data_IF_858311354958
#
_entry.id   IF_858311354958
#
_cell.length_a   1.000
_cell.length_b   1.000
_cell.length_c   1.000
_cell.angle_alpha   90.00
_cell.angle_beta   90.00
_cell.angle_gamma   90.00
#
_symmetry.space_group_name_H-M   'P 1'
#
loop_
_entity.id
_entity.type
_entity.pdbx_description
1 polymer ?
#
# COMPACT_ATOMS: atom_id res chain seq x y z
N UNK A 1 -19.45 -11.68 71.94
CA UNK A 1 -20.31 -11.96 71.38
C UNK A 1 -21.03 -11.49 70.60
N UNK A 2 -22.40 -11.21 71.12
CA UNK A 2 -22.82 -10.43 69.67
C UNK A 2 -22.44 -9.52 68.69
N UNK A 3 -21.46 -8.55 68.68
CA UNK A 3 -20.65 -7.83 67.74
C UNK A 3 -20.41 -8.96 66.70
N UNK A 4 -19.92 -9.97 67.03
CA UNK A 4 -19.34 -11.02 65.94
C UNK A 4 -20.21 -11.58 64.81
N UNK A 5 -21.59 -11.93 65.62
CA UNK A 5 -22.62 -12.76 64.60
C UNK A 5 -22.95 -11.63 63.97
N UNK A 6 -23.15 -10.39 64.24
CA UNK A 6 -23.90 -9.59 63.60
C UNK A 6 -23.01 -9.28 62.26
N UNK A 7 -21.88 -9.14 62.05
CA UNK A 7 -20.87 -8.88 61.08
C UNK A 7 -21.06 -9.97 60.47
N UNK A 8 -20.83 -10.85 60.73
CA UNK A 8 -21.10 -12.31 60.18
C UNK A 8 -22.67 -12.48 59.72
N UNK A 9 -23.47 -12.04 60.17
CA UNK A 9 -24.75 -11.76 59.41
C UNK A 9 -24.61 -10.75 58.09
N UNK A 10 -24.18 -9.67 58.37
CA UNK A 10 -23.83 -8.38 57.56
C UNK A 10 -23.20 -8.97 56.32
N UNK A 11 -22.39 -9.63 56.38
CA UNK A 11 -21.02 -10.16 55.36
C UNK A 11 -22.20 -10.94 54.31
N UNK A 12 -23.14 -12.16 55.63
CA UNK A 12 -23.79 -13.70 54.42
C UNK A 12 -24.71 -12.15 53.80
N UNK A 13 -25.34 -11.11 54.30
CA UNK A 13 -26.25 -10.59 53.68
C UNK A 13 -25.45 -9.76 52.85
N UNK A 14 -24.74 -9.22 52.60
CA UNK A 14 -24.17 -8.59 51.02
C UNK A 14 -23.82 -9.30 50.16
N UNK A 15 -23.18 -10.54 50.50
CA UNK A 15 -22.84 -11.65 49.30
C UNK A 15 -24.57 -11.91 49.04
N UNK A 16 -25.17 -12.20 49.60
CA UNK A 16 -26.68 -13.01 48.95
C UNK A 16 -27.29 -11.85 48.59
N UNK A 17 -26.84 -10.41 48.12
CA UNK A 17 -27.39 -9.35 47.30
C UNK A 17 -26.63 -9.88 46.28
N UNK A 18 -26.24 -10.79 46.12
CA UNK A 18 -25.82 -11.06 44.21
C UNK A 18 -26.50 -12.30 43.83
N UNK A 19 -26.97 -13.40 44.75
CA UNK A 19 -27.75 -14.37 44.18
C UNK A 19 -28.83 -13.68 43.49
N UNK A 20 -29.54 -13.09 43.54
CA UNK A 20 -30.75 -13.03 42.55
C UNK A 20 -30.17 -12.83 40.81
N UNK A 21 -29.14 -12.29 41.00
CA UNK A 21 -28.85 -11.69 39.91
C UNK A 21 -27.35 -13.34 38.99
N UNK A 22 -26.86 -13.82 40.10
CA UNK A 22 -26.49 -14.94 39.63
C UNK A 22 -27.45 -15.89 39.35
N UNK A 23 -28.50 -16.08 39.78
CA UNK A 23 -29.36 -17.04 40.07
C UNK A 23 -30.14 -17.10 38.49
N UNK A 24 -29.77 -15.84 37.50
CA UNK A 24 -30.26 -15.57 36.37
C UNK A 24 -29.53 -14.68 35.64
N UNK A 25 -28.04 -15.68 35.28
CA UNK A 25 -26.73 -15.73 34.74
C UNK A 25 -26.96 -15.35 33.62
N UNK A 26 -27.93 -15.46 32.76
CA UNK A 26 -28.25 -15.21 31.45
C UNK A 26 -29.06 -14.05 31.16
N UNK A 27 -29.87 -13.39 31.54
CA UNK A 27 -30.39 -12.36 31.86
C UNK A 27 -29.20 -11.45 31.72
N UNK A 28 -28.37 -11.81 33.10
CA UNK A 28 -27.05 -10.71 33.36
C UNK A 28 -26.36 -10.46 32.72
N UNK A 29 -25.81 -11.76 31.77
CA UNK A 29 -25.00 -11.23 30.88
C UNK A 29 -25.34 -10.58 29.93
N UNK A 30 -26.62 -11.15 29.33
CA UNK A 30 -27.48 -10.36 27.79
C UNK A 30 -27.34 -9.05 28.17
N UNK A 31 -27.63 -8.39 29.66
CA UNK A 31 -27.31 -7.23 29.93
C UNK A 31 -26.38 -6.54 30.08
N UNK A 32 -25.04 -6.79 30.34
CA UNK A 32 -23.51 -6.89 30.69
C UNK A 32 -23.13 -6.97 29.33
N UNK A 33 -23.35 -7.59 28.28
CA UNK A 33 -23.08 -7.60 27.06
C UNK A 33 -23.85 -6.79 26.10
N UNK A 34 -24.71 -6.02 26.21
CA UNK A 34 -25.82 -4.72 25.14
C UNK A 34 -24.70 -3.80 24.87
N UNK A 35 -24.35 -3.34 23.88
CA UNK A 35 -23.48 -2.47 23.02
C UNK A 35 -24.66 -1.52 22.62
N UNK A 36 -26.02 -2.16 22.30
CA UNK A 36 -26.33 -1.67 21.54
C UNK A 36 -26.95 0.33 21.87
N UNK A 37 -26.53 0.86 22.82
CA UNK A 37 -26.39 2.06 23.04
C UNK A 37 -25.49 3.28 22.60
N UNK A 38 -24.62 2.39 22.00
CA UNK A 38 -23.59 2.92 20.99
C UNK A 38 -23.92 3.91 20.05
N UNK A 39 -25.03 2.87 18.97
CA UNK A 39 -25.65 3.42 17.82
C UNK A 39 -26.58 4.49 18.52
N UNK A 40 -27.29 4.11 19.12
CA UNK A 40 -28.71 4.91 19.67
C UNK A 40 -28.19 6.41 19.58
N UNK A 41 -28.99 7.09 19.06
CA UNK A 41 -28.21 9.04 18.86
C UNK A 41 -30.09 9.79 18.79
N UNK A 42 -31.25 9.31 19.00
CA UNK A 42 -32.37 9.56 19.20
C UNK A 42 -32.51 11.24 20.10
N UNK A 43 -31.74 11.15 20.96
CA UNK A 43 -31.65 12.47 22.05
C UNK A 43 -30.91 13.64 21.57
N UNK A 44 -29.52 12.90 20.65
CA UNK A 44 -29.02 13.97 19.83
C UNK A 44 -29.84 14.66 18.66
N UNK A 45 -30.36 13.68 17.62
CA UNK A 45 -31.03 14.16 16.86
C UNK A 45 -32.24 14.85 16.78
N UNK A 46 -32.61 15.02 18.57
CA UNK A 46 -34.09 15.72 18.98
C UNK A 46 -33.07 17.20 18.87
N UNK A 47 -31.96 17.47 19.98
CA UNK A 47 -31.58 18.49 20.48
C UNK A 47 -31.01 18.70 18.70
N UNK A 48 -30.14 18.61 18.31
CA UNK A 48 -29.61 19.05 16.56
C UNK A 48 -31.19 19.75 15.78
N UNK A 49 -32.05 19.04 16.08
CA UNK A 49 -32.76 19.38 15.23
C UNK A 49 -33.33 19.11 13.58
N UNK A 50 -32.32 17.66 13.79
CA UNK A 50 -32.07 16.84 12.23
C UNK A 50 -32.83 15.44 12.29
N UNK A 51 -32.92 15.08 11.06
CA UNK A 51 -33.87 14.06 10.78
C UNK A 51 -32.65 12.46 11.04
N UNK A 52 -31.30 12.69 10.65
CA UNK A 52 -30.45 11.59 10.51
C UNK A 52 -29.05 12.84 10.85
N UNK A 53 -28.06 11.64 10.88
CA UNK A 53 -26.68 12.24 11.63
C UNK A 53 -25.84 10.90 10.29
N UNK A 54 -25.14 11.63 9.90
CA UNK A 54 -24.21 11.21 8.91
C UNK A 54 -23.37 9.99 9.42
N UNK A 55 -22.99 8.58 9.02
CA UNK A 55 -22.65 7.50 9.54
C UNK A 55 -21.29 8.08 9.63
N UNK A 56 -20.35 8.72 9.27
CA UNK A 56 -18.88 9.51 9.75
C UNK A 56 -18.95 9.76 10.69
N UNK A 57 -19.82 10.15 11.81
CA UNK A 57 -19.68 10.24 13.12
C UNK A 57 -20.44 9.36 13.94
N UNK A 58 -20.89 8.12 13.38
CA UNK A 58 -21.27 7.24 14.34
C UNK A 58 -20.49 6.42 15.02
N UNK A 59 -20.68 6.52 16.10
CA UNK A 59 -19.55 6.08 16.92
C UNK A 59 -18.98 4.26 16.90
N UNK A 60 -19.81 3.45 16.25
CA UNK A 60 -18.99 2.31 16.15
C UNK A 60 -18.06 2.05 14.33
N UNK A 61 -18.65 3.27 13.77
CA UNK A 61 -18.40 3.32 12.58
C UNK A 61 -16.65 4.00 12.78
N UNK A 62 -16.53 5.15 13.66
CA UNK A 62 -15.38 5.31 14.13
C UNK A 62 -14.67 4.70 15.18
N UNK A 63 -14.97 3.61 15.87
CA UNK A 63 -14.22 2.91 16.72
C UNK A 63 -13.56 1.87 15.90
N UNK A 64 -14.24 1.37 14.39
CA UNK A 64 -13.92 0.27 13.39
C UNK A 64 -12.58 1.34 12.59
N UNK A 65 -12.48 2.74 11.87
CA UNK A 65 -11.54 3.80 11.69
C UNK A 65 -10.39 3.52 12.51
N UNK A 66 -10.31 4.00 13.26
CA UNK A 66 -9.19 3.82 14.72
C UNK A 66 -8.69 3.04 14.60
N UNK A 67 -9.30 1.36 14.81
CA UNK A 67 -8.87 -0.02 14.88
C UNK A 67 -7.67 0.11 13.37
N UNK A 68 -8.29 0.35 12.34
CA UNK A 68 -7.74 -0.05 11.45
C UNK A 68 -6.86 1.26 10.80
N UNK A 69 -6.34 1.76 11.28
CA UNK A 69 -5.51 2.74 11.46
C UNK A 69 -4.09 2.75 12.41
N UNK A 70 -4.56 1.95 13.66
CA UNK A 70 -3.68 1.22 14.22
C UNK A 70 -2.27 0.59 13.70
N UNK A 71 -1.19 1.22 13.87
CA UNK A 71 -0.22 0.15 12.75
C UNK A 71 0.24 -1.34 13.72
N UNK A 72 -0.01 -1.10 14.88
CA UNK A 72 0.27 -2.17 15.64
C UNK A 72 -0.70 -2.72 16.11
N UNK A 73 -1.70 -2.52 16.03
CA UNK A 73 -2.67 -2.87 16.65
C UNK A 73 -3.59 -3.87 16.13
N UNK A 74 -3.74 -5.35 16.93
CA UNK A 74 -4.84 -6.41 16.58
C UNK A 74 -5.84 -5.63 15.44
N UNK A 75 -6.49 -6.00 14.07
CA UNK A 75 -7.53 -5.85 14.19
C UNK A 75 -9.19 -6.61 14.26
N UNK A 76 -8.69 -7.72 15.10
CA UNK A 76 -9.65 -8.18 15.38
C UNK A 76 -10.75 -7.92 16.09
N UNK A 77 -10.48 -6.61 17.44
CA UNK A 77 -11.61 -6.00 18.04
C UNK A 77 -12.93 -5.44 16.80
N UNK A 78 -12.21 -5.15 15.74
CA UNK A 78 -13.46 -5.11 14.86
C UNK A 78 -14.68 -5.93 15.05
N UNK A 79 -14.48 -6.95 14.72
CA UNK A 79 -15.85 -7.39 14.73
C UNK A 79 -16.64 -7.42 15.89
N UNK A 80 -15.87 -7.14 16.82
CA UNK A 80 -16.46 -7.01 18.47
C UNK A 80 -17.58 -5.70 18.65
N UNK A 81 -16.82 -4.22 17.33
CA UNK A 81 -17.75 -3.54 16.97
C UNK A 81 -18.66 -3.57 16.20
N UNK A 82 -18.33 -4.50 15.40
CA UNK A 82 -19.65 -4.55 14.22
C UNK A 82 -20.98 -5.13 14.99
N UNK A 83 -20.45 -6.21 16.14
CA UNK A 83 -21.57 -6.77 16.47
C UNK A 83 -22.42 -5.88 18.06
N UNK A 84 -21.88 -5.04 18.03
CA UNK A 84 -22.72 -3.47 18.59
C UNK A 84 -24.00 -3.41 17.30
N UNK A 85 -23.77 -3.69 15.97
CA UNK A 85 -25.12 -3.22 15.67
C UNK A 85 -25.63 -4.70 15.64
N UNK A 86 -25.95 -5.22 15.97
CA UNK A 86 -26.78 -6.86 16.37
C UNK A 86 -27.11 -6.15 17.16
N UNK A 87 -26.62 -5.86 18.74
CA UNK A 87 -26.92 -5.37 19.66
C UNK A 87 -28.19 -4.27 19.20
N UNK A 88 -27.70 -3.39 18.84
CA UNK A 88 -28.73 -2.44 18.38
C UNK A 88 -29.71 -2.74 17.12
N UNK A 89 -29.85 -3.99 16.66
CA UNK A 89 -30.89 -4.35 15.80
C UNK A 89 -31.78 -5.35 17.00
N UNK A 90 -31.45 -5.86 17.44
CA UNK A 90 -32.15 -6.96 18.43
C UNK A 90 -32.78 -5.85 19.68
N UNK A 91 -32.19 -5.05 20.13
CA UNK A 91 -33.05 -3.58 21.09
C UNK A 91 -33.76 -3.01 20.17
N UNK A 92 -34.16 -2.69 19.12
CA UNK A 92 -34.53 -2.05 18.42
C UNK A 92 -36.03 -2.47 17.83
N UNK A 93 -36.50 -4.11 17.56
CA UNK A 93 -37.04 -5.01 17.28
C UNK A 93 -37.63 -5.37 18.96
N UNK A 94 -36.72 -6.02 19.93
CA UNK A 94 -37.18 -6.49 20.91
C UNK A 94 -37.79 -5.81 22.23
N UNK A 95 -36.98 -4.64 22.38
CA UNK A 95 -37.14 -3.92 23.33
C UNK A 95 -38.03 -2.27 23.29
N UNK A 96 -37.57 -1.61 21.55
CA UNK A 96 -37.88 -0.43 21.52
C UNK A 96 -39.11 -0.60 20.64
N UNK A 97 -39.23 -2.19 20.18
CA UNK A 97 -40.59 -2.25 19.31
C UNK A 97 -40.99 -1.36 17.66
N UNK A 98 -39.80 -0.72 17.53
CA UNK A 98 -39.61 0.60 16.78
C UNK A 98 -39.16 -0.41 15.22
N UNK A 99 -39.62 -0.19 14.16
CA UNK A 99 -39.01 -1.12 12.81
C UNK A 99 -38.21 0.14 12.03
N UNK A 100 -38.42 1.57 11.94
CA UNK A 100 -37.61 1.95 11.31
C UNK A 100 -36.41 2.61 12.32
N UNK A 101 -35.99 2.29 13.34
CA UNK A 101 -34.81 1.92 14.10
C UNK A 101 -34.05 0.47 13.55
N UNK A 102 -34.55 -0.37 13.65
CA UNK A 102 -33.88 -1.38 12.99
C UNK A 102 -33.72 -1.19 11.44
N UNK A 103 -34.56 -0.57 10.75
CA UNK A 103 -34.46 -0.62 9.53
C UNK A 103 -33.05 0.52 8.99
N UNK A 104 -32.75 2.05 10.27
CA UNK A 104 -31.50 2.54 9.98
C UNK A 104 -30.07 2.16 10.27
N UNK A 105 -30.14 0.84 11.28
CA UNK A 105 -29.51 0.01 11.53
C UNK A 105 -28.81 -0.83 10.67
N UNK A 106 -30.04 -1.99 10.04
CA UNK A 106 -29.60 -2.52 8.89
C UNK A 106 -28.32 -1.35 7.53
N UNK A 107 -29.30 -0.57 7.01
CA UNK A 107 -28.70 0.68 6.41
C UNK A 107 -27.35 0.88 7.08
N UNK A 108 -27.31 1.43 7.62
CA UNK A 108 -25.90 1.55 8.19
C UNK A 108 -24.92 0.86 8.61
N UNK A 109 -25.41 -0.17 9.22
CA UNK A 109 -24.09 -1.37 9.30
C UNK A 109 -23.73 -1.54 8.34
N UNK A 110 -24.68 -2.02 7.12
CA UNK A 110 -24.51 -2.83 6.07
C UNK A 110 -23.45 -2.16 5.53
N UNK A 111 -23.27 -0.73 5.05
CA UNK A 111 -22.87 0.31 4.37
C UNK A 111 -21.45 0.33 4.76
N UNK A 112 -20.95 0.01 6.69
CA UNK A 112 -19.96 0.56 7.48
C UNK A 112 -19.19 -1.33 7.00
N UNK A 113 -20.08 -2.55 7.01
CA UNK A 113 -19.22 -3.55 6.54
C UNK A 113 -18.58 -3.52 4.97
N UNK A 114 -19.58 -3.15 4.44
CA UNK A 114 -18.74 -2.28 2.67
C UNK A 114 -17.54 -2.04 2.84
N UNK A 115 -18.00 -1.43 3.30
CA UNK A 115 -16.74 0.21 3.22
C UNK A 115 -15.33 -0.53 4.46
N UNK A 116 -15.65 -1.54 5.80
CA UNK A 116 -14.65 -2.45 5.91
C UNK A 116 -13.65 -3.06 5.18
N UNK A 117 -14.36 -3.84 4.56
CA UNK A 117 -14.02 -4.88 3.67
C UNK A 117 -12.91 -4.02 2.92
N UNK A 118 -13.77 -3.15 2.05
CA UNK A 118 -12.81 -2.29 0.78
C UNK A 118 -11.89 -1.71 1.77
N UNK A 119 -11.65 -1.54 2.87
CA UNK A 119 -10.39 -0.76 3.79
C UNK A 119 -9.80 -1.83 3.74
N UNK A 120 -10.13 -2.60 4.47
CA UNK A 120 -9.22 -3.83 5.19
C UNK A 120 -8.48 -4.71 3.81
N UNK A 121 -9.25 -4.94 3.12
CA UNK A 121 -8.69 -5.38 2.00
C UNK A 121 -7.16 -4.58 1.07
N UNK A 122 -7.19 -3.16 1.09
CA UNK A 122 -6.31 -2.17 0.75
C UNK A 122 -5.49 -2.61 1.83
N UNK A 123 -5.47 -2.39 2.77
CA UNK A 123 -4.42 -2.31 3.76
C UNK A 123 -4.06 -3.86 4.45
N UNK A 124 -4.70 -4.83 3.83
CA UNK A 124 -4.18 -6.06 3.61
C UNK A 124 -2.90 -5.74 2.34
N UNK A 125 -3.40 -5.78 1.38
CA UNK A 125 -2.60 -5.50 0.05
C UNK A 125 -1.47 -5.16 0.52
N UNK A 126 -1.88 -3.59 0.88
CA UNK A 126 -0.35 -2.59 0.96
C UNK A 126 0.71 -3.61 2.23
N UNK A 127 0.61 -3.88 2.86
CA UNK A 127 1.37 -4.94 4.20
C UNK A 127 1.68 -6.19 3.39
N UNK A 128 0.87 -6.72 3.08
CA UNK A 128 1.88 -7.81 2.16
C UNK A 128 2.66 -7.61 1.18
N UNK A 129 2.43 -6.50 0.03
CA UNK A 129 2.95 -6.49 -0.89
C UNK A 129 4.62 -5.81 -0.36
N UNK A 130 4.30 -4.81 0.93
CA UNK A 130 5.91 -4.13 1.72
C UNK A 130 6.63 -5.27 2.17
N UNK A 131 5.85 -6.21 2.99
CA UNK A 131 6.36 -7.54 2.70
C UNK A 131 7.41 -8.05 2.11
N UNK A 132 6.89 -8.87 0.95
CA UNK A 132 7.36 -9.13 -0.44
C UNK A 132 8.16 -8.45 -0.91
N UNK A 133 8.05 -7.12 -0.58
CA UNK A 133 9.16 -5.73 -1.40
C UNK A 133 10.66 -5.83 -0.34
N UNK A 134 10.19 -5.88 1.20
CA UNK A 134 10.96 -6.10 1.82
C UNK A 134 12.07 -7.58 1.83
N UNK A 135 11.53 -8.71 1.59
CA UNK A 135 12.06 -9.51 1.50
C UNK A 135 13.14 -9.68 0.35
N UNK A 136 12.70 -9.43 -0.83
CA UNK A 136 13.06 -9.52 -2.00
C UNK A 136 14.72 -8.25 -2.08
N UNK A 137 14.11 -7.27 -1.04
CA UNK A 137 15.48 -6.52 -1.38
C UNK A 137 16.53 -7.07 -0.07
N UNK A 138 16.03 -8.16 0.71
CA UNK A 138 17.46 -8.79 1.72
C UNK A 138 17.90 -9.56 0.78
N UNK A 139 17.27 -10.32 0.45
CA UNK A 139 17.45 -11.53 -1.22
C UNK A 139 18.75 -10.74 -2.20
N UNK A 140 18.64 -9.77 -3.19
CA UNK A 140 19.09 -9.08 -3.63
C UNK A 140 20.44 -8.40 -3.11
N UNK A 141 20.36 -8.13 -1.76
CA UNK A 141 21.41 -7.63 -1.22
C UNK A 141 22.20 -8.54 -1.24
N UNK A 142 22.00 -9.48 -0.36
CA UNK A 142 22.46 -11.00 0.32
C UNK A 142 23.68 -11.53 -1.13
N UNK A 143 22.74 -11.14 -2.49
CA UNK A 143 23.40 -11.89 -3.57
C UNK A 143 24.43 -10.52 -3.97
N UNK A 144 24.10 -9.22 -4.02
CA UNK A 144 25.24 -8.83 -4.18
C UNK A 144 26.48 -8.38 -3.46
N UNK A 145 26.34 -8.98 -2.66
CA UNK A 145 27.89 -9.32 -1.44
C UNK A 145 28.31 -10.51 -1.36
N UNK A 146 28.43 -11.41 -2.32
CA UNK A 146 28.99 -12.43 -3.16
C UNK A 146 29.11 -12.36 -4.79
N UNK A 147 28.81 -11.16 -5.08
CA UNK A 147 30.15 -10.87 -6.68
C UNK A 147 30.88 -9.89 -6.45
N UNK A 148 30.85 -9.02 -5.34
CA UNK A 148 32.01 -7.79 -5.15
C UNK A 148 32.61 -8.10 -4.16
N UNK A 149 33.63 -9.28 -4.46
CA UNK A 149 35.04 -9.58 -3.57
C UNK A 149 35.73 -9.07 -4.14
N UNK A 150 36.32 -7.95 -5.43
CA UNK A 150 37.63 -7.55 -5.67
C UNK A 150 37.12 -6.29 -6.16
N UNK A 151 37.43 -5.48 -5.16
CA UNK A 151 38.47 -4.18 -5.26
C UNK A 151 38.09 -3.15 -4.06
N UNK A 152 38.97 -2.60 -3.83
CA UNK A 152 38.52 -1.42 -2.79
C UNK A 152 37.81 -0.47 -2.63
N UNK A 153 36.65 -0.34 -1.88
CA UNK A 153 35.63 0.68 -2.19
C UNK A 153 36.86 2.15 -1.12
N UNK A 154 36.58 3.21 -1.93
CA UNK A 154 37.03 4.08 -1.52
C UNK A 154 35.38 5.02 -0.97
N UNK A 155 35.22 5.06 0.43
CA UNK A 155 34.44 5.60 1.06
C UNK A 155 33.69 6.82 0.26
N UNK A 156 32.20 6.56 -0.11
CA UNK A 156 31.74 7.64 -0.36
C UNK A 156 30.10 8.04 0.25
N UNK A 157 30.00 8.93 0.51
CA UNK A 157 28.75 9.53 1.78
C UNK A 157 27.44 9.15 0.79
N UNK A 158 27.02 8.52 -0.41
CA UNK A 158 25.96 8.17 -0.52
C UNK A 158 24.94 7.16 0.04
N UNK A 159 25.46 6.09 1.19
CA UNK A 159 25.36 5.41 2.02
C UNK A 159 23.78 6.42 2.74
N UNK A 160 24.17 7.20 3.04
CA UNK A 160 23.32 8.05 4.00
C UNK A 160 22.05 8.23 3.83
N UNK A 161 21.68 8.75 2.31
CA UNK A 161 20.96 9.14 2.11
C UNK A 161 19.68 8.28 1.54
N UNK A 162 19.77 6.91 1.39
CA UNK A 162 18.70 6.12 1.04
C UNK A 162 17.83 5.43 2.49
N UNK A 163 19.31 5.40 3.53
CA UNK A 163 18.84 5.15 4.76
C UNK A 163 17.02 5.78 5.61
N UNK A 164 17.27 6.88 5.07
CA UNK A 164 16.31 7.95 6.10
C UNK A 164 14.88 7.68 5.94
N UNK A 165 15.08 7.21 4.46
CA UNK A 165 13.42 7.00 4.19
C UNK A 165 13.20 5.13 4.45
N UNK A 166 13.67 4.56 4.55
CA UNK A 166 13.92 2.82 4.86
C UNK A 166 14.09 3.03 6.37
N UNK A 167 14.63 3.91 7.03
CA UNK A 167 14.68 4.28 9.06
C UNK A 167 13.22 4.53 9.52
N UNK A 168 12.06 5.09 8.57
CA UNK A 168 10.92 5.70 9.23
C UNK A 168 10.34 4.17 9.68
N UNK A 169 10.62 3.28 9.21
CA UNK A 169 10.02 1.92 9.48
C UNK A 169 11.09 0.57 10.33
N UNK A 170 11.82 1.47 11.04
CA UNK A 170 12.73 0.90 12.22
C UNK A 170 11.92 0.65 13.57
N UNK A 171 10.93 -0.50 13.40
CA UNK A 171 10.34 -1.03 14.47
C UNK A 171 9.77 -2.58 14.50
N UNK A 172 9.85 -2.96 15.39
CA UNK A 172 10.57 -4.29 16.07
C UNK A 172 10.76 -5.07 14.77
N UNK A 173 11.08 -6.43 15.57
CA UNK A 173 11.07 -7.80 14.69
C UNK A 173 10.49 -7.97 13.49
N UNK A 174 11.01 -8.90 12.69
CA UNK A 174 10.21 -9.12 10.92
C UNK A 174 9.16 -10.75 11.74
N UNK A 175 8.64 -11.05 12.77
CA UNK A 175 8.24 -11.92 13.09
C UNK A 175 7.00 -11.42 14.00
N UNK A 176 6.94 -10.26 13.98
CA UNK A 176 6.22 -9.80 14.85
C UNK A 176 4.58 -8.85 13.66
N UNK A 177 5.11 -8.97 12.27
CA UNK A 177 4.35 -7.75 11.78
C UNK A 177 3.50 -9.25 11.01
N UNK A 178 4.11 -10.03 10.52
CA UNK A 178 3.57 -11.41 9.71
C UNK A 178 2.16 -11.69 9.93
N UNK A 179 1.80 -12.00 11.16
CA UNK A 179 0.70 -12.18 12.21
C UNK A 179 -0.49 -11.40 12.11
N UNK A 180 0.00 -9.96 11.25
CA UNK A 180 -1.15 -8.77 11.79
C UNK A 180 -2.57 -9.73 11.69
N UNK A 181 -2.62 -9.88 10.54
CA UNK A 181 -3.66 -10.07 9.67
C UNK A 181 -4.27 -11.80 9.22
N UNK A 182 -3.39 -12.64 10.01
CA UNK A 182 -3.46 -13.73 9.94
C UNK A 182 -4.96 -14.79 10.20
N UNK A 183 -5.47 -13.92 11.56
CA UNK A 183 -6.30 -14.15 12.22
C UNK A 183 -8.09 -13.65 11.19
N UNK A 184 -7.92 -12.86 10.78
CA UNK A 184 -8.85 -12.16 10.06
C UNK A 184 -9.06 -12.79 8.77
N UNK A 185 -8.01 -13.26 8.46
CA UNK A 185 -8.04 -13.87 6.73
C UNK A 185 -8.42 -15.41 6.83
N UNK A 186 -8.15 -16.17 8.06
CA UNK A 186 -8.61 -16.96 8.47
C UNK A 186 -10.47 -17.11 9.11
N UNK A 187 -11.16 -16.04 9.39
CA UNK A 187 -12.32 -16.02 10.02
C UNK A 187 -13.36 -16.40 8.30
N UNK A 188 -14.03 -16.88 8.39
CA UNK A 188 -14.89 -17.33 7.33
C UNK A 188 -16.38 -16.37 7.18
N UNK A 189 -16.56 -17.23 8.41
CA UNK A 189 -18.36 -16.39 8.62
C UNK A 189 -18.34 -15.39 9.72
N UNK A 190 -18.90 -14.33 9.19
CA UNK A 190 -19.19 -13.08 10.58
C UNK A 190 -20.39 -13.25 10.36
N UNK A 191 -21.46 -13.03 11.47
CA UNK A 191 -22.74 -13.02 11.39
C UNK A 191 -22.80 -11.28 11.72
N UNK A 192 -23.32 -10.72 11.01
CA UNK A 192 -23.86 -9.06 11.24
C UNK A 192 -25.26 -8.93 10.29
N UNK A 193 -25.71 -8.05 11.54
CA UNK A 193 -27.42 -7.71 10.91
C UNK A 193 -28.22 -9.34 10.90
N UNK A 194 -27.95 -10.04 11.15
CA UNK A 194 -28.40 -11.49 10.80
C UNK A 194 -28.45 -12.10 9.97
N UNK A 195 -27.14 -12.07 9.61
CA UNK A 195 -27.02 -12.39 8.17
C UNK A 195 -25.35 -12.85 7.84
N UNK A 196 -25.09 -13.99 7.68
CA UNK A 196 -23.91 -14.77 7.83
C UNK A 196 -22.95 -14.29 6.26
N UNK A 197 -22.45 -13.55 6.11
CA UNK A 197 -20.97 -13.15 5.20
C UNK A 197 -20.22 -14.00 5.56
N UNK A 198 -19.27 -14.01 4.23
CA UNK A 198 -18.13 -15.18 4.06
C UNK A 198 -16.89 -14.12 3.76
N UNK A 199 -15.89 -13.37 4.70
CA UNK A 199 -15.24 -12.69 5.47
C UNK A 199 -14.03 -12.56 3.95
N UNK A 200 -13.55 -14.53 4.22
CA UNK A 200 -12.48 -14.90 3.56
C UNK A 200 -13.21 -14.87 1.96
N UNK A 201 -13.86 -14.76 1.35
CA UNK A 201 -14.52 -14.78 0.22
C UNK A 201 -14.38 -13.54 -0.57
N UNK A 202 -15.09 -12.58 0.30
CA UNK A 202 -15.31 -11.00 -0.19
C UNK A 202 -14.00 -10.61 0.24
N UNK A 203 -13.06 -10.63 1.13
CA UNK A 203 -11.54 -10.07 0.62
C UNK A 203 -11.06 -10.74 -0.19
N UNK A 204 -11.16 -11.87 -0.73
CA UNK A 204 -10.57 -12.87 -1.79
C UNK A 204 -10.88 -12.02 -3.11
N UNK A 205 -11.85 -11.53 -3.44
CA UNK A 205 -12.30 -10.91 -4.38
C UNK A 205 -11.98 -9.39 -4.97
N UNK A 206 -11.91 -8.91 -3.63
CA UNK A 206 -11.24 -7.66 -3.36
C UNK A 206 -9.58 -7.81 -3.98
N UNK A 207 -9.03 -9.07 -2.93
CA UNK A 207 -7.59 -8.57 -3.19
C UNK A 207 -7.09 -9.04 -4.78
N UNK A 208 -8.18 -10.13 -5.45
CA UNK A 208 -7.87 -10.62 -6.66
C UNK A 208 -7.90 -9.56 -7.51
N UNK A 209 -8.93 -8.88 -7.69
CA UNK A 209 -8.85 -7.22 -8.41
C UNK A 209 -7.91 -6.35 -8.23
N UNK A 210 -7.39 -6.24 -7.02
CA UNK A 210 -6.42 -5.16 -6.70
C UNK A 210 -5.20 -5.64 -7.05
N UNK A 211 -4.64 -7.21 -7.06
CA UNK A 211 -3.54 -8.00 -7.50
C UNK A 211 -3.73 -7.69 -9.00
N UNK A 212 -4.62 -7.93 -9.79
CA UNK A 212 -4.79 -7.49 -11.32
C UNK A 212 -4.60 -6.07 -11.72
N UNK A 213 -5.56 -5.22 -10.85
CA UNK A 213 -5.25 -4.08 -11.12
C UNK A 213 -3.32 -3.39 -11.47
N UNK A 214 -2.70 -4.10 -9.96
CA UNK A 214 -1.92 -3.97 -9.84
C UNK A 214 -0.65 -4.67 -11.29
N UNK A 215 -0.97 -5.50 -11.37
CA UNK A 215 -0.44 -6.09 -12.63
C UNK A 215 -0.81 -5.52 -13.88
N UNK A 216 -1.86 -5.31 -14.39
CA UNK A 216 -2.06 -4.38 -15.63
C UNK A 216 -1.41 -2.94 -14.83
N UNK A 217 -0.84 -2.71 -14.05
CA UNK A 217 -0.15 -1.09 -13.71
C UNK A 217 1.32 -1.61 -14.15
N UNK A 218 1.70 -2.73 -13.96
CA UNK A 218 2.69 -3.00 -13.90
C UNK A 218 2.98 -3.35 -15.53
N UNK A 219 2.30 -3.57 -16.75
CA UNK A 219 2.27 -4.16 -18.46
C UNK A 219 2.57 -2.46 -18.94
N UNK A 220 1.30 -1.71 -18.42
CA UNK A 220 1.46 -0.32 -18.70
C UNK A 220 2.97 0.06 -18.62
N UNK A 221 3.13 0.33 -17.24
CA UNK A 221 4.98 0.87 -17.12
C UNK A 221 5.89 0.02 -17.68
N UNK A 222 5.68 -1.45 -17.88
CA UNK A 222 6.91 -2.08 -18.90
C UNK A 222 6.97 -1.83 -20.17
N UNK A 223 5.02 -1.20 -20.89
CA UNK A 223 5.14 -0.88 -21.80
C UNK A 223 5.88 0.80 -22.42
N UNK A 224 5.98 0.96 -21.65
CA UNK A 224 6.51 2.87 -21.23
C UNK A 224 8.11 2.53 -20.72
N UNK A 225 8.58 1.75 -20.84
CA UNK A 225 9.85 1.49 -20.25
C UNK A 225 10.93 1.37 -21.44
N UNK A 226 11.87 1.83 -21.51
CA UNK A 226 13.15 1.28 -22.76
C UNK A 226 13.81 0.09 -21.42
N UNK A 227 15.20 -0.44 -22.40
CA UNK A 227 15.78 -1.86 -22.33
C UNK A 227 16.06 -1.75 -20.89
N UNK A 228 16.55 -0.58 -20.89
CA UNK A 228 17.68 -0.55 -19.32
C UNK A 228 16.89 -1.12 -18.37
N UNK A 229 15.31 -0.58 -18.15
CA UNK A 229 14.51 -0.97 -16.99
C UNK A 229 13.86 -2.23 -16.73
N UNK A 230 13.70 -3.11 -17.80
CA UNK A 230 13.60 -4.69 -17.70
C UNK A 230 13.97 -5.46 -16.46
N UNK A 231 15.42 -5.33 -16.57
CA UNK A 231 15.82 -6.04 -15.21
C UNK A 231 15.02 -5.30 -13.85
N UNK A 232 14.40 -4.00 -13.26
CA UNK A 232 13.95 -3.45 -12.32
C UNK A 232 12.56 -4.03 -12.16
N UNK A 233 11.65 -4.18 -13.70
CA UNK A 233 10.09 -4.65 -13.88
C UNK A 233 10.23 -6.16 -13.74
N UNK A 234 11.08 -7.11 -14.18
CA UNK A 234 11.68 -8.13 -13.77
C UNK A 234 11.58 -8.60 -12.05
N UNK A 235 12.30 -7.51 -11.41
CA UNK A 235 12.20 -7.82 -9.82
C UNK A 235 10.82 -7.27 -9.27
N UNK A 236 10.48 -5.98 -10.13
CA UNK A 236 8.67 -5.83 -9.92
C UNK A 236 7.86 -7.13 -9.58
N UNK A 237 7.64 -8.05 -10.66
CA UNK A 237 6.70 -8.86 -10.67
C UNK A 237 7.18 -10.07 -10.11
N UNK A 238 8.45 -10.22 -9.58
CA UNK A 238 9.02 -11.12 -8.46
C UNK A 238 8.57 -11.12 -7.08
N UNK A 239 8.12 -9.30 -6.84
CA UNK A 239 7.80 -8.87 -5.50
C UNK A 239 5.93 -9.51 -5.29
N UNK A 240 5.10 -9.05 -6.67
CA UNK A 240 4.29 -9.33 -6.89
C UNK A 240 3.69 -10.82 -6.97
N UNK A 241 4.57 -11.74 -7.56
CA UNK A 241 4.62 -12.79 -7.36
C UNK A 241 4.56 -13.18 -5.99
N UNK A 242 5.46 -13.09 -5.17
CA UNK A 242 5.40 -12.84 -3.99
C UNK A 242 4.61 -12.86 -3.14
N UNK A 243 4.16 -11.38 -3.19
CA UNK A 243 2.81 -11.10 -2.66
C UNK A 243 1.03 -11.92 -3.05
N UNK A 244 1.53 -12.67 -3.96
CA UNK A 244 0.36 -13.72 -4.36
C UNK A 244 0.79 -14.42 -3.29
N UNK A 245 1.57 -15.43 -3.09
CA UNK A 245 2.20 -16.17 -2.07
C UNK A 245 1.02 -16.29 -0.51
N UNK A 246 1.29 -14.98 -0.35
CA UNK A 246 0.81 -14.96 1.02
C UNK A 246 -1.07 -15.00 0.93
N UNK A 247 -1.51 -14.48 -0.71
CA UNK A 247 -2.54 -14.98 -0.92
C UNK A 247 -3.48 -16.17 -1.08
N UNK A 248 -2.55 -17.67 -1.42
CA UNK A 248 -3.07 -18.49 -1.20
C UNK A 248 -4.38 -18.97 -0.66
N UNK A 249 -4.07 -18.82 0.57
CA UNK A 249 -5.20 -19.67 1.71
C UNK A 249 -6.43 -18.58 0.91
N UNK A 250 -6.72 -18.07 0.48
CA UNK A 250 -8.09 -17.31 -0.08
C UNK A 250 -8.75 -18.29 -1.21
N UNK A 251 -7.94 -19.23 -1.78
CA UNK A 251 -8.44 -19.61 -2.67
C UNK A 251 -8.40 -19.28 -4.21
N UNK A 252 -7.26 -18.21 -4.59
CA UNK A 252 -7.62 -17.24 -5.62
C UNK A 252 -7.18 -18.31 -7.02
N UNK A 253 -7.35 -17.72 -8.03
CA UNK A 253 -6.81 -18.18 -9.45
C UNK A 253 -5.72 -18.18 -9.53
N UNK A 254 -4.74 -19.08 -9.96
CA UNK A 254 -3.09 -19.41 -10.38
C UNK A 254 -2.85 -18.08 -10.91
N UNK A 255 -1.40 -17.30 -10.03
CA UNK A 255 -0.67 -16.16 -10.48
C UNK A 255 -0.57 -16.50 -11.89
N UNK A 256 -0.76 -17.59 -13.05
CA UNK A 256 0.40 -18.15 -13.93
C UNK A 256 -1.35 -17.87 -15.06
N UNK A 257 -2.60 -17.91 -14.49
CA UNK A 257 -3.46 -17.98 -15.65
C UNK A 257 -4.05 -15.74 -15.80
N UNK A 258 -3.86 -15.55 -14.23
CA UNK A 258 -4.02 -14.43 -13.94
C UNK A 258 -3.40 -14.03 -15.30
N UNK A 259 -1.98 -13.56 -14.83
CA UNK A 259 -0.77 -12.85 -15.49
C UNK A 259 -0.83 -13.19 -17.31
N UNK A 260 -1.26 -14.42 -17.67
CA UNK A 260 -1.99 -15.16 -19.12
C UNK A 260 -2.83 -13.99 -19.89
N UNK A 261 -3.78 -14.08 -18.78
CA UNK A 261 -5.28 -13.12 -18.96
C UNK A 261 -4.91 -11.54 -19.15
N UNK A 262 -4.13 -10.94 -18.33
CA UNK A 262 -4.02 -9.23 -18.36
C UNK A 262 -2.67 -9.45 -19.65
N UNK A 263 -2.03 -10.21 -19.72
CA UNK A 263 -1.13 -10.61 -21.13
C UNK A 263 -1.67 -10.88 -22.80
N UNK A 264 -2.78 -11.23 -22.67
CA UNK A 264 -3.52 -11.44 -23.73
C UNK A 264 -4.41 -10.24 -24.38
N UNK A 265 -5.10 -9.57 -22.76
CA UNK A 265 -6.17 -8.38 -22.99
C UNK A 265 -6.08 -7.16 -24.21
N UNK A 266 -4.35 -7.96 -24.94
CA UNK A 266 -4.90 -7.09 -26.35
C UNK A 266 -5.27 -7.69 -27.52
N UNK A 267 -6.35 -8.81 -27.33
CA UNK A 267 -6.75 -9.30 -28.43
C UNK A 267 -8.14 -9.76 -28.67
N UNK A 268 -8.43 -9.42 -27.10
CA UNK A 268 -10.56 -9.62 -27.60
C UNK A 268 -11.25 -7.98 -28.27
N UNK A 269 -10.37 -7.27 -28.46
CA UNK A 269 -11.15 -5.42 -28.71
C UNK A 269 -10.99 -5.62 -29.93
N UNK A 270 -9.87 -6.29 -31.20
CA UNK A 270 -9.47 -6.22 -32.69
C UNK A 270 -10.34 -7.44 -33.38
N UNK A 271 -10.75 -8.42 -33.08
CA UNK A 271 -11.01 -10.00 -33.27
C UNK A 271 -12.85 -10.28 -33.41
N UNK A 272 -13.63 -9.08 -33.41
CA UNK A 272 -14.75 -9.56 -33.92
C UNK A 272 -14.74 -9.79 -35.39
N UNK A 273 -13.66 -10.15 -36.15
CA UNK A 273 -13.50 -10.32 -37.71
C UNK A 273 -12.45 -11.35 -37.97
N UNK A 274 -12.97 -12.44 -38.63
CA UNK A 274 -12.17 -13.43 -39.13
C UNK A 274 -11.43 -14.67 -38.91
N UNK A 275 -11.40 -15.56 -38.17
CA UNK A 275 -10.79 -16.68 -38.37
C UNK A 275 -9.57 -16.63 -39.68
N UNK A 276 -8.59 -16.36 -38.97
CA UNK A 276 -7.40 -17.10 -39.55
C UNK A 276 -5.92 -17.56 -38.55
N UNK A 277 -6.37 -18.75 -39.51
CA UNK A 277 -5.47 -20.54 -38.25
C UNK A 277 -3.73 -19.54 -38.78
N UNK A 278 -3.04 -19.48 -37.52
CA UNK A 278 -1.81 -19.43 -37.51
C UNK A 278 -1.15 -18.26 -37.55
N UNK A 279 -1.20 -17.09 -36.82
CA UNK A 279 -0.53 -16.03 -36.10
C UNK A 279 -0.70 -16.56 -34.91
N UNK A 280 0.90 -16.39 -34.35
CA UNK A 280 1.19 -16.79 -33.07
C UNK A 280 0.69 -15.57 -32.33
N UNK A 281 -0.02 -16.05 -31.12
CA UNK A 281 -0.62 -14.83 -30.23
C UNK A 281 0.49 -14.34 -29.78
N UNK A 282 0.68 -13.13 -29.87
CA UNK A 282 1.48 -12.07 -29.61
C UNK A 282 1.15 -11.59 -28.67
N UNK A 283 1.56 -11.74 -27.26
CA UNK A 283 1.47 -11.40 -25.87
C UNK A 283 1.71 -10.02 -25.73
N UNK A 284 1.53 -8.79 -24.95
CA UNK A 284 1.72 -7.53 -24.85
C UNK A 284 3.32 -7.66 -24.71
N UNK A 285 3.81 -8.80 -23.84
CA UNK A 285 5.58 -8.97 -23.64
C UNK A 285 6.18 -8.90 -25.09
N UNK A 286 6.02 -9.90 -25.57
CA UNK A 286 6.56 -10.13 -26.65
C UNK A 286 6.48 -9.22 -28.15
N UNK A 287 5.63 -8.52 -27.82
CA UNK A 287 5.68 -6.80 -28.99
C UNK A 287 6.22 -6.16 -28.51
N UNK A 288 6.35 -5.62 -26.97
CA UNK A 288 6.63 -5.07 -26.15
C UNK A 288 8.87 -4.89 -26.67
N UNK A 289 9.24 -6.14 -26.31
CA UNK A 289 10.70 -6.77 -26.23
C UNK A 289 10.93 -6.75 -27.62
N UNK A 290 10.19 -7.25 -28.58
CA UNK A 290 10.16 -6.85 -30.51
C UNK A 290 10.62 -5.15 -30.50
N UNK A 291 9.74 -4.55 -30.07
CA UNK A 291 9.03 -3.39 -30.69
C UNK A 291 10.57 -2.57 -29.87
N UNK A 292 11.26 -2.57 -28.36
CA UNK A 292 12.25 -2.29 -28.19
C UNK A 292 13.48 -2.47 -28.26
N UNK A 293 13.67 -3.92 -28.64
CA UNK A 293 14.95 -4.10 -29.50
C UNK A 293 14.75 -3.34 -31.09
N UNK A 294 14.30 -3.11 -32.08
CA UNK A 294 14.00 -2.40 -32.81
C UNK A 294 14.19 -1.23 -33.11
N UNK A 295 13.48 -0.41 -32.17
CA UNK A 295 13.38 1.07 -31.85
C UNK A 295 14.59 1.63 -30.58
N UNK A 296 14.89 0.77 -29.63
CA UNK A 296 16.37 1.48 -28.54
C UNK A 296 17.11 0.46 -29.21
N UNK A 297 17.70 -0.40 -28.93
CA UNK A 297 18.33 -1.42 -28.50
C UNK A 297 19.15 -1.59 -29.51
N UNK A 298 18.78 -1.42 -31.30
CA UNK A 298 19.90 -1.87 -32.68
C UNK A 298 20.04 -0.03 -32.26
N UNK A 299 19.51 1.14 -32.11
CA UNK A 299 19.72 2.27 -32.92
C UNK A 299 20.34 2.95 -32.02
N UNK A 300 20.84 2.46 -30.70
CA UNK A 300 21.19 3.47 -29.37
C UNK A 300 22.21 2.59 -29.00
N UNK A 301 22.59 1.31 -28.75
CA UNK A 301 23.73 0.65 -27.78
C UNK A 301 24.47 0.52 -28.92
N UNK A 302 25.70 0.41 -28.30
CA UNK A 302 27.02 -0.33 -29.05
C UNK A 302 27.48 -1.42 -27.99
N UNK A 303 28.27 -2.56 -28.91
CA UNK A 303 28.40 -4.05 -28.34
C UNK A 303 29.64 -3.57 -27.76
N UNK A 304 30.49 -3.54 -26.26
CA UNK A 304 31.93 -3.37 -26.04
C UNK A 304 32.02 -5.04 -25.23
N UNK A 305 32.64 -5.71 -26.31
CA UNK A 305 33.30 -6.88 -26.80
C UNK A 305 34.07 -7.34 -25.10
N UNK A 306 35.13 -6.51 -25.10
CA UNK A 306 35.85 -6.79 -23.47
C UNK A 306 34.67 -6.86 -22.71
N UNK A 307 33.87 -6.81 -22.32
CA UNK A 307 33.07 -6.92 -20.90
C UNK A 307 31.62 -7.62 -21.43
N UNK A 308 31.31 -7.75 -22.62
CA UNK A 308 29.93 -8.30 -23.16
C UNK A 308 28.62 -7.76 -22.47
N UNK A 309 28.64 -6.44 -23.13
CA UNK A 309 27.94 -5.45 -22.16
C UNK A 309 27.49 -4.52 -23.30
N UNK A 310 26.44 -4.01 -23.40
CA UNK A 310 25.68 -2.86 -24.46
C UNK A 310 26.33 -1.74 -23.47
N UNK A 311 26.18 -0.47 -24.34
CA UNK A 311 26.28 0.95 -23.67
C UNK A 311 25.71 1.54 -24.23
N UNK A 312 24.84 2.76 -24.31
CA UNK A 312 23.90 3.27 -25.21
C UNK A 312 25.31 4.48 -25.69
N UNK A 313 24.92 4.76 -26.85
CA UNK A 313 25.85 5.37 -27.56
C UNK A 313 25.97 7.07 -27.39
N UNK A 314 26.35 7.56 -27.26
CA UNK A 314 26.74 8.73 -26.73
C UNK A 314 26.10 9.74 -27.71
N UNK A 315 25.52 10.63 -27.36
CA UNK A 315 24.60 11.82 -28.55
C UNK A 315 25.61 12.25 -29.14
N UNK A 316 25.32 12.30 -30.76
CA UNK A 316 26.31 12.94 -31.68
C UNK A 316 26.55 14.32 -31.45
N UNK A 317 27.57 14.52 -31.40
CA UNK A 317 28.59 15.99 -31.38
C UNK A 317 27.30 17.16 -31.46
N UNK A 318 27.14 16.96 -32.95
CA UNK A 318 26.28 18.50 -33.64
C UNK A 318 24.83 18.28 -32.96
N UNK A 319 24.08 17.43 -32.55
CA UNK A 319 22.95 17.48 -31.36
C UNK A 319 23.59 17.56 -30.17
N UNK A 320 24.43 17.78 -29.64
CA UNK A 320 25.09 18.65 -28.27
C UNK A 320 24.79 19.53 -28.65
N UNK A 321 25.14 20.20 -29.82
CA UNK A 321 25.47 21.58 -29.86
C UNK A 321 24.63 22.40 -30.06
N UNK A 322 22.93 22.57 -30.52
CA UNK A 322 21.72 22.59 -30.51
C UNK A 322 20.90 22.65 -29.47
N UNK A 323 21.44 21.58 -28.51
CA UNK A 323 20.54 22.05 -27.41
C UNK A 323 20.93 23.25 -26.21
N UNK A 324 22.38 23.20 -26.45
CA UNK A 324 23.46 24.13 -25.49
C UNK A 324 22.59 25.39 -26.01
N UNK A 325 22.29 26.33 -26.56
CA UNK A 325 21.88 27.63 -26.72
C UNK A 325 20.65 27.73 -26.38
N UNK A 326 19.06 26.83 -26.45
CA UNK A 326 17.89 27.17 -26.01
C UNK A 326 17.45 27.48 -24.92
N UNK A 327 18.11 26.94 -23.93
CA UNK A 327 18.04 27.49 -22.25
C UNK A 327 19.30 28.00 -21.31
N UNK A 328 20.78 28.25 -22.88
CA UNK A 328 21.51 29.16 -21.86
C UNK A 328 20.92 30.95 -21.86
N UNK A 329 19.72 31.14 -22.64
CA UNK A 329 19.45 32.29 -22.60
C UNK A 329 18.61 32.35 -21.49
N UNK A 330 17.56 31.75 -21.03
CA UNK A 330 16.78 32.07 -19.78
C UNK A 330 17.28 31.87 -18.43
N UNK A 331 18.29 31.16 -18.63
CA UNK A 331 19.59 30.85 -17.33
C UNK A 331 20.09 32.25 -17.14
N UNK A 332 20.43 33.15 -18.12
CA UNK A 332 21.08 34.12 -18.28
C UNK A 332 19.89 35.31 -17.80
N UNK A 333 18.90 35.03 -18.14
CA UNK A 333 17.91 35.92 -17.82
C UNK A 333 17.42 36.09 -16.61
N UNK A 334 17.44 34.81 -15.99
CA UNK A 334 17.03 34.60 -14.51
C UNK A 334 18.46 34.88 -13.37
N UNK A 335 19.71 34.81 -14.05
CA UNK A 335 20.98 35.48 -13.19
C UNK A 335 20.76 36.87 -13.33
N UNK A 336 20.66 37.41 -14.38
CA UNK A 336 20.48 38.75 -14.93
C UNK A 336 19.10 39.17 -13.29
N UNK A 337 18.07 38.88 -13.44
CA UNK A 337 16.83 39.26 -12.62
C UNK A 337 17.64 39.06 -11.14
N UNK A 338 18.28 38.30 -10.58
CA UNK A 338 18.83 38.03 -9.22
C UNK A 338 19.88 38.54 -8.83
N UNK A 339 20.91 39.57 -9.96
CA UNK A 339 21.62 40.26 -9.30
C UNK A 339 21.55 41.55 -9.66
N UNK A 340 19.83 42.50 -9.55
CA UNK A 340 19.47 43.24 -9.59
C UNK A 340 19.03 43.46 -8.38
N UNK A 341 18.47 42.69 -7.61
CA UNK A 341 18.23 42.61 -6.27
C UNK A 341 18.73 42.41 -4.98
N UNK A 342 20.14 42.50 -4.92
CA UNK A 342 21.07 41.90 -3.97
C UNK A 342 22.38 43.14 -3.77
N UNK A 343 22.12 44.40 -4.53
CA UNK A 343 23.02 45.28 -4.21
C UNK A 343 22.68 46.46 -2.95
N UNK A 344 23.25 46.01 -1.94
CA UNK A 344 23.28 46.95 -0.47
C UNK A 344 24.26 46.65 0.21
N UNK A 345 25.42 47.68 0.28
CA UNK A 345 26.86 47.45 0.79
C UNK A 345 27.90 47.12 0.33
N UNK A 346 28.88 47.65 -0.29
CA UNK A 346 29.89 48.46 0.20
C UNK A 346 30.25 47.56 0.76
N UNK A 347 31.88 47.24 1.34
CA UNK A 347 32.92 47.96 0.97
C UNK A 347 34.30 46.94 -0.39
N UNK A 348 34.93 47.55 -0.60
CA UNK A 348 36.76 48.06 -1.02
C UNK A 348 37.87 46.68 -0.53
N UNK A 349 38.20 45.90 -1.62
CA UNK A 349 39.64 46.20 -1.77
C UNK A 349 40.66 44.65 -2.48
N UNK A 350 41.38 44.43 -2.86
CA UNK A 350 42.27 45.22 -3.85
C UNK A 350 43.24 44.03 -4.37
N UNK A 351 43.50 44.25 -5.96
CA UNK A 351 44.36 43.57 -6.48
C UNK A 351 45.30 42.41 -6.43
N UNK A 352 45.18 41.92 -7.88
CA UNK A 352 46.57 41.46 -8.58
C UNK A 352 46.21 39.52 -8.25
N UNK A 353 46.45 38.93 -9.05
CA UNK A 353 47.17 37.96 -10.28
C UNK A 353 46.20 37.48 -11.34
N UNK A 354 47.25 37.63 -12.60
CA UNK A 354 47.10 37.14 -13.53
C UNK A 354 47.41 35.86 -13.47
N UNK A 355 46.95 34.33 -13.90
CA UNK A 355 46.71 33.33 -14.52
C UNK A 355 45.93 32.21 -15.36
N UNK A 356 46.18 32.28 -16.62
CA UNK A 356 46.37 31.58 -17.70
C UNK A 356 44.85 30.42 -17.30
N UNK A 357 44.01 30.61 -18.36
CA UNK A 357 42.91 29.95 -18.46
C UNK A 357 43.37 28.60 -18.64
N UNK A 358 42.99 27.47 -18.06
CA UNK A 358 42.81 26.02 -18.00
C UNK A 358 41.22 25.78 -18.25
N UNK A 359 41.42 24.80 -19.35
CA UNK A 359 40.37 24.21 -19.88
C UNK A 359 40.01 22.94 -19.34
N UNK A 360 38.43 23.72 -18.98
CA UNK A 360 37.71 22.32 -18.23
C UNK A 360 37.13 21.29 -18.85
N UNK A 361 37.94 20.30 -18.69
CA UNK A 361 37.51 19.03 -19.15
C UNK A 361 36.20 18.66 -18.82
N UNK A 362 34.80 18.70 -19.58
CA UNK A 362 33.92 17.92 -19.44
C UNK A 362 33.93 16.62 -19.16
N UNK A 363 33.53 16.12 -17.65
CA UNK A 363 33.52 14.71 -17.90
C UNK A 363 32.11 13.99 -18.67
N UNK A 364 32.36 12.88 -19.65
CA UNK A 364 31.52 11.94 -19.89
C UNK A 364 30.89 11.20 -18.52
N UNK A 365 29.86 11.62 -18.63
CA UNK A 365 28.70 10.86 -18.05
C UNK A 365 28.65 9.49 -18.46
N UNK A 366 29.07 8.84 -18.10
CA UNK A 366 28.93 7.48 -19.04
C UNK A 366 27.79 6.44 -18.59
N UNK A 367 26.76 6.64 -18.45
CA UNK A 367 25.72 5.36 -17.76
C UNK A 367 25.79 4.44 -18.54
N UNK A 368 27.10 3.43 -17.57
CA UNK A 368 27.37 2.04 -18.41
C UNK A 368 25.87 1.57 -17.40
N UNK A 369 25.18 0.43 -18.46
CA UNK A 369 24.17 -0.47 -17.93
C UNK A 369 25.20 -1.07 -16.20
N UNK A 370 24.80 -0.44 -15.50
CA UNK A 370 25.29 -1.12 -14.03
C UNK A 370 24.17 -0.85 -13.30
N UNK A 371 23.43 -2.32 -13.10
CA UNK A 371 22.44 -2.48 -11.82
C UNK A 371 22.64 -2.06 -10.93
N UNK A 372 22.37 -0.80 -10.47
CA UNK A 372 22.08 -0.07 -9.21
C UNK A 372 21.38 0.72 -9.35
N UNK A 373 20.17 0.39 -8.26
CA UNK A 373 18.92 1.09 -7.72
C UNK A 373 19.11 2.39 -7.68
N UNK A 374 18.47 3.61 -8.52
CA UNK A 374 18.22 4.86 -8.06
C UNK A 374 17.19 4.94 -8.50
N UNK A 375 15.90 5.56 -7.94
CA UNK A 375 14.66 6.24 -8.09
C UNK A 375 13.85 5.66 -9.05
N UNK A 376 12.82 4.62 -8.30
CA UNK A 376 11.40 4.63 -8.35
C UNK A 376 10.90 4.49 -7.06
N UNK A 377 10.06 5.79 -7.44
CA UNK A 377 8.98 5.98 -6.34
C UNK A 377 9.01 7.40 -6.99
N UNK A 378 7.44 7.64 -7.44
CA UNK A 378 6.90 8.78 -7.63
C UNK A 378 5.35 8.98 -8.15
#
# INVERSE_FOLDING_TARGET
MISSDVESLQGFYYRAGAFPVLLDLSATLSELADFSCLWFREQYLELANSVQISTEISLPWLLIEHTLDGITAPVEPVLAILDAYNDAGICSLQELQQQHLYDEVEAEGKLCFDHFVFQLAERVYLHYKSLAAGDACREWSSQGIIQDRSLPVRDSAVAKINLTLFSLNKAPGAEEQDSKYESILTQRQVNVFGRNYDLTFLLGQRLDALLRKDLEGWFIKFEASDTTCYAAMLNTLKVLKKTYSYFSILGLDGFGDMFEEVNDESIECLLGGSHSVGSPIKSRIHEQISQTIRTDLFQHFSLKFDHKRFTRMPLHEALMLTVGDQFAHEECLRKAKKHRLSRGSITRSKIGNSTTMKAAKYGALEKTITGTYRSFFG
#
